data_IF_829729654958
#
_entry.id   IF_829729654958
#
_cell.length_a   1.000
_cell.length_b   1.000
_cell.length_c   1.000
_cell.angle_alpha   90.00
_cell.angle_beta   90.00
_cell.angle_gamma   90.00
#
_symmetry.space_group_name_H-M   'P 1'
#
loop_
_entity.id
_entity.type
_entity.pdbx_description
1 polymer ?
#
# COMPACT_ATOMS: atom_id res chain seq x y z
N UNK A 1 11.66 7.69 7.11
CA UNK A 1 10.95 9.03 7.01
C UNK A 1 9.64 8.28 6.09
N UNK A 2 8.32 9.08 6.88
CA UNK A 2 7.01 8.30 6.53
C UNK A 2 7.07 8.59 5.32
N UNK A 3 7.08 7.64 3.89
CA UNK A 3 6.56 7.88 2.87
C UNK A 3 5.55 8.45 2.49
N UNK A 4 5.26 8.97 1.69
CA UNK A 4 3.64 9.94 1.80
C UNK A 4 3.32 9.14 0.60
N UNK A 5 2.05 8.22 0.55
CA UNK A 5 1.23 7.31 -0.53
C UNK A 5 -0.22 8.64 -1.03
N UNK A 6 -0.24 8.50 -2.25
CA UNK A 6 -1.24 8.86 -2.62
C UNK A 6 -2.46 7.96 -2.99
N UNK A 7 -3.85 8.04 -2.10
CA UNK A 7 -5.10 7.12 -2.46
C UNK A 7 -5.98 7.77 -3.51
N UNK A 8 -5.91 7.24 -4.61
CA UNK A 8 -7.14 7.43 -5.70
C UNK A 8 -8.12 6.94 -5.38
N UNK A 9 -9.63 7.87 -5.32
CA UNK A 9 -10.63 7.06 -4.73
C UNK A 9 -11.74 7.83 -5.84
N UNK A 10 -12.56 6.93 -5.84
CA UNK A 10 -14.06 7.03 -6.66
C UNK A 10 -15.10 6.57 -6.11
N UNK A 11 -15.98 7.43 -6.30
CA UNK A 11 -17.52 6.53 -5.36
C UNK A 11 -18.62 5.94 -7.04
N UNK A 12 -18.35 4.93 -7.03
CA UNK A 12 -19.31 4.19 -7.97
C UNK A 12 -20.47 3.28 -7.74
N UNK A 13 -21.83 3.31 -8.32
CA UNK A 13 -23.32 2.27 -8.05
C UNK A 13 -23.19 2.27 -6.65
N UNK A 14 -22.96 3.30 -5.49
CA UNK A 14 -23.18 3.08 -4.21
C UNK A 14 -22.02 2.79 -3.42
N UNK A 15 -20.78 2.60 -4.14
CA UNK A 15 -19.72 1.93 -3.50
C UNK A 15 -18.62 2.96 -3.44
N UNK A 16 -17.81 3.00 -2.46
CA UNK A 16 -16.58 3.31 -2.38
C UNK A 16 -15.69 2.57 -2.76
N UNK A 17 -14.41 2.72 -4.18
CA UNK A 17 -13.68 2.38 -4.70
C UNK A 17 -12.09 2.89 -4.53
N UNK A 18 -10.64 2.25 -4.01
CA UNK A 18 -9.96 3.48 -4.05
C UNK A 18 -8.63 2.41 -4.49
N UNK A 19 -7.02 2.96 -4.94
CA UNK A 19 -6.37 2.68 -5.13
C UNK A 19 -5.51 3.35 -4.52
N UNK A 20 -4.27 2.60 -4.03
CA UNK A 20 -3.07 3.62 -3.64
C UNK A 20 -1.86 3.52 -4.88
N UNK A 21 -1.32 4.92 -5.69
CA UNK A 21 -1.19 4.96 -6.69
C UNK A 21 0.15 4.69 -6.90
N UNK A 22 1.11 4.91 -5.66
CA UNK A 22 2.90 4.19 -5.65
C UNK A 22 2.71 2.56 -5.80
N UNK A 23 1.51 1.80 -5.18
CA UNK A 23 1.72 0.69 -5.04
C UNK A 23 0.59 -0.27 -5.94
N UNK A 24 1.22 -0.56 -7.12
CA UNK A 24 0.22 -1.62 -7.78
C UNK A 24 -0.39 -2.72 -6.88
N UNK A 25 -1.63 -3.09 -7.35
CA UNK A 25 -2.23 -3.79 -6.47
C UNK A 25 -2.91 -3.80 -5.22
N UNK A 26 -2.69 -2.51 -4.64
CA UNK A 26 -3.22 -1.87 -3.26
C UNK A 26 -4.30 -1.19 -3.82
N UNK A 27 -5.29 -2.10 -3.75
CA UNK A 27 -6.72 -1.67 -3.45
C UNK A 27 -7.80 -2.41 -2.75
N UNK A 28 -9.06 -1.24 -2.77
CA UNK A 28 -9.64 -1.72 -1.84
C UNK A 28 -11.21 -1.20 -2.56
N UNK A 29 -12.53 -1.55 -1.99
CA UNK A 29 -13.85 -1.29 -2.53
C UNK A 29 -14.96 -1.74 -0.98
N UNK A 30 -15.35 -0.91 -0.14
CA UNK A 30 -16.15 -0.61 0.59
C UNK A 30 -17.50 0.61 0.95
N UNK A 31 -18.50 0.25 1.47
CA UNK A 31 -19.61 1.07 1.56
C UNK A 31 -19.50 2.65 1.71
N UNK A 32 -18.42 2.64 2.84
CA UNK A 32 -18.32 3.96 2.86
C UNK A 32 -16.71 4.94 3.15
N UNK A 33 -16.77 6.13 2.62
CA UNK A 33 -15.52 6.37 2.46
C UNK A 33 -14.51 6.27 3.69
N UNK A 34 -14.78 6.40 5.19
CA UNK A 34 -14.31 6.18 5.61
C UNK A 34 -13.73 4.86 6.39
N UNK A 35 -14.54 3.79 5.49
CA UNK A 35 -14.27 2.92 5.59
C UNK A 35 -13.11 1.94 4.78
N UNK A 36 -13.56 2.54 3.80
CA UNK A 36 -12.43 2.50 2.44
C UNK A 36 -11.14 2.92 2.45
N UNK A 37 -10.86 4.07 3.70
CA UNK A 37 -9.39 4.96 3.73
C UNK A 37 -9.50 4.14 4.91
N UNK A 38 -9.64 3.17 5.58
CA UNK A 38 -9.05 2.41 7.11
C UNK A 38 -8.65 0.94 6.02
N UNK A 39 -9.53 0.46 5.32
CA UNK A 39 -9.41 -0.51 4.42
C UNK A 39 -7.68 -0.72 3.75
N UNK A 40 -7.65 0.81 3.15
CA UNK A 40 -6.34 0.61 2.18
C UNK A 40 -5.54 0.78 2.91
N UNK A 41 -5.27 1.50 4.35
CA UNK A 41 -3.94 1.90 5.01
C UNK A 41 -3.80 0.80 5.73
N UNK A 42 -4.69 -0.22 6.10
CA UNK A 42 -4.19 -1.91 6.32
C UNK A 42 -3.88 -2.58 5.12
N UNK A 43 -4.07 -2.28 3.90
CA UNK A 43 -3.98 -3.39 2.83
C UNK A 43 -2.38 -2.92 2.52
N UNK A 44 -1.89 -1.79 2.23
CA UNK A 44 -1.13 -0.73 2.30
C UNK A 44 0.63 -0.99 3.31
N UNK A 45 -0.06 -1.45 3.77
CA UNK A 45 0.53 -1.94 5.58
C UNK A 45 1.37 -3.31 5.12
N UNK A 46 0.08 -4.01 4.91
CA UNK A 46 0.90 -5.05 4.54
C UNK A 46 1.55 -5.40 3.40
N UNK A 47 0.78 -4.64 2.36
CA UNK A 47 1.76 -4.92 1.17
C UNK A 47 2.98 -4.40 0.92
N UNK A 48 3.66 -3.46 2.11
CA UNK A 48 5.01 -3.10 2.11
C UNK A 48 5.74 -4.01 2.97
N UNK A 49 5.15 -4.37 3.77
CA UNK A 49 5.67 -5.70 4.94
C UNK A 49 6.09 -6.86 4.29
N UNK A 50 5.16 -7.47 3.18
CA UNK A 50 5.17 -8.49 2.26
C UNK A 50 6.34 -8.18 1.36
N UNK A 51 5.91 -6.86 0.69
CA UNK A 51 7.67 -6.48 -0.20
C UNK A 51 8.89 -6.65 0.94
N UNK A 52 8.69 -5.87 1.58
CA UNK A 52 10.05 -6.01 2.52
C UNK A 52 10.46 -7.22 2.88
N UNK A 53 9.83 -7.99 3.36
CA UNK A 53 9.89 -9.38 3.97
C UNK A 53 10.44 -10.33 1.88
N UNK A 54 10.19 -10.16 1.32
CA UNK A 54 9.96 -10.69 0.27
C UNK A 54 11.57 -10.28 -0.22
N UNK A 55 11.64 -8.73 -0.29
CA UNK A 55 13.09 -8.47 -0.62
C UNK A 55 14.55 -9.03 0.14
N UNK A 56 14.14 -9.67 1.65
CA UNK A 56 15.15 -9.59 2.60
C UNK A 56 15.60 -11.61 2.15
N UNK A 57 14.61 -12.04 1.72
CA UNK A 57 14.16 -13.27 1.80
C UNK A 57 15.09 -13.55 0.44
N UNK A 58 15.17 -12.83 -0.33
CA UNK A 58 15.90 -12.55 -1.76
C UNK A 58 17.10 -12.29 -1.86
N UNK A 59 17.57 -11.71 -0.55
CA UNK A 59 18.46 -11.38 -0.56
C UNK A 59 19.63 -11.99 0.10
N UNK A 60 18.98 -12.91 1.46
CA UNK A 60 19.62 -14.14 1.73
C UNK A 60 20.79 -13.95 2.38
N UNK A 61 21.69 -13.83 2.34
CA UNK A 61 22.78 -13.83 3.68
C UNK A 61 23.28 -12.76 4.20
N UNK A 62 24.14 -12.19 4.58
CA UNK A 62 24.75 -10.65 4.79
C UNK A 62 23.83 -9.73 3.46
N UNK A 63 23.46 -8.67 4.12
CA UNK A 63 22.64 -7.85 3.33
C UNK A 63 22.94 -6.40 3.78
N UNK A 64 22.84 -5.54 3.34
CA UNK A 64 22.68 -4.03 3.76
C UNK A 64 21.90 -3.03 3.30
N UNK A 65 21.13 -2.53 4.05
CA UNK A 65 20.35 -1.62 3.89
C UNK A 65 20.41 0.28 3.92
N UNK A 66 19.63 0.70 2.77
CA UNK A 66 20.11 2.06 2.47
C UNK A 66 19.24 2.63 1.60
N UNK A 67 18.89 3.86 2.47
CA UNK A 67 17.73 4.60 1.80
C UNK A 67 18.17 4.99 0.71
N UNK A 68 17.29 5.65 -0.52
CA UNK A 68 17.20 6.11 -2.02
C UNK A 68 16.03 6.85 -2.13
N UNK A 69 16.56 8.33 -2.36
CA UNK A 69 15.56 8.87 -2.56
C UNK A 69 15.57 9.61 -4.07
N UNK A 70 14.49 9.62 -5.19
CA UNK A 70 13.92 9.77 -6.38
C UNK A 70 14.02 11.52 -6.87
#
# INVERSE_FOLDING_TARGET
MKANYTAVMKQDAGWWIGWIEEVPGVNCQEATRDELIESLRVTLREALEFNRSDAIRAAGGSYEELEIAV
#
